data_IF_360483012058
#
_entry.id   IF_360483012058
#
_cell.length_a   1.000
_cell.length_b   1.000
_cell.length_c   1.000
_cell.angle_alpha   90.00
_cell.angle_beta   90.00
_cell.angle_gamma   90.00
#
_symmetry.space_group_name_H-M   'P 1'
#
loop_
_entity.id
_entity.type
_entity.pdbx_description
1 polymer ?
#
# COMPACT_ATOMS: atom_id res chain seq x y z
N UNK A 1 -13.29 -0.43 -3.09
CA UNK A 1 -11.79 0.39 -3.38
C UNK A 1 -11.91 1.06 -2.12
N UNK A 2 -10.38 1.45 -1.62
CA UNK A 2 -10.03 2.55 -0.52
C UNK A 2 -9.27 2.76 -1.16
N UNK A 3 -8.98 4.44 -0.76
CA UNK A 3 -7.86 5.29 -1.13
C UNK A 3 -7.69 5.74 0.12
N UNK A 4 -6.12 6.30 -0.08
CA UNK A 4 -5.82 6.75 1.75
C UNK A 4 -4.59 7.84 0.75
N UNK A 5 -4.81 9.49 1.05
CA UNK A 5 -3.95 10.61 0.74
C UNK A 5 -3.20 10.96 1.70
N UNK A 6 -1.74 11.44 1.82
CA UNK A 6 -1.43 11.98 2.95
C UNK A 6 -1.18 13.71 2.59
N UNK A 7 -0.82 14.58 3.16
CA UNK A 7 -0.85 15.86 2.60
C UNK A 7 0.31 16.56 3.37
N UNK A 8 0.60 17.66 3.16
CA UNK A 8 1.62 18.81 3.54
C UNK A 8 1.56 19.24 4.80
N UNK A 9 0.16 19.73 5.04
CA UNK A 9 -0.25 20.14 6.05
C UNK A 9 -0.84 19.25 7.20
N UNK A 10 -0.07 18.13 6.54
CA UNK A 10 0.02 16.92 8.22
C UNK A 10 -1.29 15.98 7.98
N UNK A 11 -2.62 16.33 7.29
CA UNK A 11 -3.64 15.66 7.14
C UNK A 11 -3.49 14.19 6.88
N UNK A 12 -4.30 13.24 6.97
CA UNK A 12 -4.25 12.09 6.50
C UNK A 12 -5.93 12.00 5.95
N UNK A 13 -5.99 11.50 5.14
CA UNK A 13 -7.48 11.67 4.12
C UNK A 13 -7.52 10.26 4.08
N UNK A 14 -8.68 10.09 4.23
CA UNK A 14 -9.37 8.20 3.84
C UNK A 14 -10.68 8.74 3.11
N UNK A 15 -10.79 7.52 1.68
CA UNK A 15 -11.92 7.66 0.93
C UNK A 15 -12.78 6.36 0.93
N UNK A 16 -13.86 5.61 0.76
CA UNK A 16 -14.50 4.79 -0.25
C UNK A 16 -14.78 4.99 -1.39
N UNK A 17 -14.40 3.78 -2.33
CA UNK A 17 -14.55 4.38 -3.55
C UNK A 17 -15.71 3.47 -4.21
N UNK A 18 -17.25 3.09 -3.90
CA UNK A 18 -18.27 2.54 -4.29
C UNK A 18 -18.18 2.11 -5.96
N UNK A 19 -17.63 1.00 -6.49
CA UNK A 19 -17.94 0.62 -7.85
C UNK A 19 -19.45 1.10 -8.42
N UNK A 20 -20.55 0.81 -7.71
CA UNK A 20 -21.97 1.27 -8.43
C UNK A 20 -22.54 2.80 -8.77
N UNK A 21 -21.54 3.80 -7.51
CA UNK A 21 -22.45 5.12 -7.33
C UNK A 21 -21.21 5.51 -7.99
N UNK A 22 -19.82 5.35 -8.43
CA UNK A 22 -18.87 5.88 -9.18
C UNK A 22 -18.12 7.01 -8.49
N UNK A 23 -18.62 7.18 -7.03
CA UNK A 23 -18.78 8.58 -6.23
C UNK A 23 -17.19 8.03 -5.16
N UNK A 24 -17.08 9.56 -4.83
CA UNK A 24 -15.03 8.79 -3.97
C UNK A 24 -15.90 9.67 -2.43
N UNK A 25 -15.98 9.01 -1.54
CA UNK A 25 -16.74 8.95 -0.46
C UNK A 25 -15.89 9.54 0.78
N UNK A 26 -15.34 10.33 1.30
CA UNK A 26 -14.40 10.73 2.73
C UNK A 26 -15.32 9.89 3.79
N UNK A 27 -14.00 8.70 4.71
CA UNK A 27 -14.64 8.24 5.62
C UNK A 27 -13.97 8.71 6.75
N UNK A 28 -12.65 9.33 6.46
CA UNK A 28 -12.20 9.96 7.54
C UNK A 28 -11.07 11.51 6.96
N UNK A 29 -10.66 12.38 8.00
CA UNK A 29 -9.66 13.40 7.73
C UNK A 29 -9.58 13.58 9.05
N UNK A 30 -7.86 14.11 9.37
CA UNK A 30 -7.71 14.30 10.33
C UNK A 30 -6.07 14.90 10.75
N UNK A 31 -5.54 15.90 11.33
CA UNK A 31 -3.85 15.33 11.63
C UNK A 31 -3.55 14.40 12.62
N UNK A 32 -2.69 13.95 11.26
CA UNK A 32 -2.36 12.97 11.86
C UNK A 32 -0.76 12.44 12.29
N UNK A 33 0.17 13.79 11.76
CA UNK A 33 1.29 13.64 11.61
C UNK A 33 1.76 15.33 12.80
N UNK A 34 2.84 15.18 13.03
CA UNK A 34 2.99 16.50 13.28
C UNK A 34 3.78 17.67 12.29
N UNK A 35 4.20 16.82 11.12
CA UNK A 35 4.79 17.37 9.78
C UNK A 35 4.41 16.89 8.46
N UNK A 36 5.17 17.24 7.84
CA UNK A 36 4.56 16.82 6.06
C UNK A 36 4.46 15.08 6.07
N UNK A 37 3.00 14.78 5.60
CA UNK A 37 3.19 13.04 5.08
C UNK A 37 3.84 13.02 4.57
N UNK A 38 5.00 11.73 4.42
CA UNK A 38 5.69 11.71 3.08
C UNK A 38 5.31 10.42 2.09
N UNK A 39 4.61 9.39 2.94
CA UNK A 39 4.96 7.84 2.29
C UNK A 39 3.30 7.45 3.05
N UNK A 40 2.43 6.94 2.48
CA UNK A 40 1.19 6.11 2.80
C UNK A 40 0.93 4.92 2.27
N UNK A 41 1.24 3.59 2.63
CA UNK A 41 0.78 2.60 2.18
C UNK A 41 -0.56 1.93 2.54
N UNK A 42 -1.76 1.28 1.74
CA UNK A 42 -2.77 0.51 2.18
C UNK A 42 -2.52 -1.03 2.55
N UNK A 43 -2.80 -1.76 3.14
CA UNK A 43 -2.94 -3.46 2.60
C UNK A 43 -4.53 -4.16 3.55
N UNK A 44 -5.43 -3.88 2.47
CA UNK A 44 -6.64 -4.38 3.07
C UNK A 44 -7.59 -3.33 4.22
N UNK A 45 -7.48 -3.64 5.28
CA UNK A 45 -8.16 -2.77 6.39
C UNK A 45 -7.02 -2.10 6.62
N UNK A 46 -5.65 -2.36 6.50
CA UNK A 46 -4.68 -2.11 7.37
C UNK A 46 -3.82 -0.25 6.55
N UNK A 47 -3.74 0.53 7.17
CA UNK A 47 -2.96 1.57 6.58
C UNK A 47 -1.59 1.91 7.43
N UNK A 48 -0.58 2.55 6.98
CA UNK A 48 0.43 3.18 7.68
C UNK A 48 0.64 4.71 6.83
N UNK A 49 1.73 5.48 7.24
CA UNK A 49 1.90 6.35 6.80
C UNK A 49 2.69 7.21 7.74
N UNK A 50 4.02 7.71 7.07
CA UNK A 50 5.23 8.24 7.03
C UNK A 50 5.20 9.51 6.92
N UNK A 51 5.93 10.39 8.15
CA UNK A 51 6.47 11.67 8.16
C UNK A 51 7.40 12.24 8.22
N UNK A 52 7.28 13.32 7.95
CA UNK A 52 8.64 14.15 8.25
C UNK A 52 9.18 14.40 9.56
N UNK A 53 7.67 13.87 10.76
CA UNK A 53 8.28 13.34 12.32
C UNK A 53 8.68 12.37 12.50
N UNK A 54 9.64 11.87 11.40
CA UNK A 54 9.77 10.44 11.93
C UNK A 54 9.23 9.46 12.51
N UNK A 55 7.95 9.50 12.43
CA UNK A 55 7.36 8.51 12.79
C UNK A 55 5.93 7.91 11.72
N UNK A 56 5.85 6.38 12.02
CA UNK A 56 5.07 5.67 11.16
C UNK A 56 3.41 5.84 11.87
N UNK A 57 2.52 6.33 11.62
CA UNK A 57 1.28 5.94 12.17
C UNK A 57 0.80 5.28 11.45
N UNK A 58 -0.28 4.30 12.13
CA UNK A 58 -0.80 3.05 11.84
C UNK A 58 -2.65 3.25 11.81
N UNK A 59 -3.20 2.70 11.55
CA UNK A 59 -4.88 2.77 10.84
C UNK A 59 -6.04 1.84 10.55
N UNK A 60 -6.68 1.49 11.50
CA UNK A 60 -7.75 0.27 10.56
C UNK A 60 -8.65 1.50 9.76
N UNK A 61 -8.92 0.99 8.85
CA UNK A 61 -9.91 1.67 7.53
C UNK A 61 -11.26 0.99 8.16
N UNK A 62 -11.40 0.28 8.80
CA UNK A 62 -12.76 -0.54 8.78
C UNK A 62 -13.25 -0.16 10.18
N UNK A 63 -12.59 0.17 11.15
CA UNK A 63 -13.02 1.31 12.01
C UNK A 63 -12.76 2.68 12.11
N UNK A 64 -12.03 3.41 10.77
CA UNK A 64 -11.73 4.57 11.24
C UNK A 64 -11.19 5.12 11.92
N UNK A 65 -10.82 4.65 12.72
CA UNK A 65 -9.39 4.43 14.21
C UNK A 65 -7.88 4.18 14.34
N UNK A 66 -7.31 5.03 14.78
CA UNK A 66 -5.48 4.80 14.87
C UNK A 66 -5.47 3.43 15.67
N UNK A 67 -4.54 3.03 15.31
CA UNK A 67 -4.32 1.73 15.88
C UNK A 67 -3.27 2.11 16.98
N UNK A 68 -2.87 3.15 16.32
CA UNK A 68 -1.29 3.67 17.34
C UNK A 68 -0.10 4.14 16.31
N UNK A 69 1.36 4.20 16.91
CA UNK A 69 2.20 4.75 16.60
C UNK A 69 3.93 4.03 16.95
N UNK A 70 4.33 4.03 15.60
CA UNK A 70 5.88 3.31 15.55
C UNK A 70 7.20 4.57 15.47
N UNK A 71 7.80 4.71 16.57
CA UNK A 71 8.86 5.37 16.84
C UNK A 71 10.52 4.91 16.59
N UNK A 72 10.44 3.83 15.52
CA UNK A 72 11.90 2.93 15.13
C UNK A 72 12.89 4.32 14.05
N UNK A 73 12.47 5.13 13.57
CA UNK A 73 13.18 5.88 12.73
C UNK A 73 13.49 7.47 13.92
N UNK A 74 14.91 7.83 13.34
CA UNK A 74 15.47 9.12 13.84
C UNK A 74 15.42 9.82 12.54
N UNK A 75 14.52 9.45 11.43
CA UNK A 75 14.57 10.65 9.79
C UNK A 75 13.20 10.25 9.61
N UNK A 76 13.34 11.65 8.23
CA UNK A 76 11.73 11.40 8.05
C UNK A 76 11.51 9.92 7.13
N UNK A 77 10.26 9.59 7.02
CA UNK A 77 9.77 8.33 6.61
C UNK A 77 9.53 8.00 5.62
N UNK A 78 10.51 8.30 3.77
CA UNK A 78 10.59 8.56 2.56
C UNK A 78 9.24 7.61 2.28
N UNK A 79 9.50 6.02 2.64
CA UNK A 79 8.89 5.56 1.72
C UNK A 79 8.05 4.52 2.55
N UNK A 80 6.81 3.50 2.32
CA UNK A 80 6.39 2.37 3.34
C UNK A 80 6.07 1.62 1.93
N UNK A 81 5.91 0.33 2.30
CA UNK A 81 5.32 -0.99 2.10
C UNK A 81 4.84 -1.85 2.17
N UNK A 82 4.00 -2.88 2.01
CA UNK A 82 3.13 -3.83 3.13
C UNK A 82 3.41 -5.01 1.97
N UNK A 83 4.02 -5.99 2.52
CA UNK A 83 4.34 -7.33 1.90
C UNK A 83 2.75 -8.22 2.01
N UNK A 84 1.98 -8.25 1.26
CA UNK A 84 0.81 -9.14 1.71
C UNK A 84 0.16 -9.84 0.40
N UNK A 85 1.17 -11.40 0.69
CA UNK A 85 0.92 -12.29 -0.28
C UNK A 85 -0.71 -12.85 -0.43
N UNK A 86 -1.10 -13.29 -1.51
CA UNK A 86 -2.62 -13.29 -1.61
C UNK A 86 -3.24 -14.58 -1.39
N UNK A 87 -2.88 -15.30 -0.10
CA UNK A 87 -3.37 -16.47 0.32
C UNK A 87 -3.78 -15.73 2.16
N UNK A 88 -3.12 -15.11 2.53
CA UNK A 88 -3.14 -13.95 3.51
C UNK A 88 -4.35 -12.61 3.45
N UNK A 89 -5.35 -13.11 4.32
CA UNK A 89 -6.43 -11.99 4.24
C UNK A 89 -6.26 -10.39 5.35
N UNK A 90 -4.88 -10.33 5.34
CA UNK A 90 -3.89 -9.33 6.36
C UNK A 90 -2.57 -9.47 5.65
N UNK A 91 -1.71 -8.07 5.81
CA UNK A 91 -0.26 -7.82 5.45
C UNK A 91 0.26 -9.04 5.90
N UNK A 92 1.47 -9.60 5.46
CA UNK A 92 2.52 -10.23 6.62
C UNK A 92 3.71 -9.22 7.27
N UNK A 93 4.04 -8.14 6.85
CA UNK A 93 5.03 -7.40 6.92
C UNK A 93 4.71 -6.05 6.45
N UNK A 94 5.12 -4.80 7.30
CA UNK A 94 5.35 -3.76 6.67
C UNK A 94 6.92 -3.70 6.58
N UNK A 95 7.17 -2.87 5.71
CA UNK A 95 8.93 -2.26 5.15
C UNK A 95 9.33 -0.50 5.03
N UNK A 96 9.73 -0.31 5.99
CA UNK A 96 9.68 0.84 5.53
C UNK A 96 11.24 1.39 5.18
N UNK A 97 11.42 2.84 4.78
CA UNK A 97 12.86 3.47 4.31
C UNK A 97 12.56 4.88 5.07
N UNK A 98 14.05 5.31 5.49
CA UNK A 98 13.90 6.92 5.81
C UNK A 98 14.88 7.29 5.21
N UNK A 99 14.88 8.81 5.78
CA UNK A 99 16.17 10.32 5.38
C UNK A 99 17.65 9.44 5.66
N UNK A 100 18.07 8.71 6.89
CA UNK A 100 18.83 8.19 7.23
C UNK A 100 19.75 7.57 6.43
N UNK A 101 19.30 6.52 5.56
CA UNK A 101 19.67 5.37 4.45
C UNK A 101 18.80 4.19 5.34
N UNK A 102 18.19 3.94 6.02
CA UNK A 102 18.14 2.72 6.83
C UNK A 102 16.88 2.15 6.46
N UNK A 103 16.58 0.97 6.21
CA UNK A 103 15.09 0.17 5.93
C UNK A 103 14.54 -0.59 7.19
N UNK A 104 13.68 -0.21 8.10
CA UNK A 104 13.25 -1.50 8.65
C UNK A 104 12.13 -1.85 8.68
N UNK A 105 11.88 -3.50 9.60
CA UNK A 105 10.98 -4.69 8.84
C UNK A 105 10.38 -4.76 9.79
N UNK A 106 8.56 -4.76 9.58
CA UNK A 106 7.64 -5.07 10.71
C UNK A 106 6.92 -6.69 10.75
N UNK A 107 6.85 -7.02 11.82
CA UNK A 107 5.91 -7.81 11.65
C UNK A 107 4.47 -7.09 11.22
N UNK A 108 3.75 -7.62 10.15
CA UNK A 108 2.72 -6.69 10.53
C UNK A 108 1.27 -7.49 11.28
N UNK A 109 1.70 -8.59 11.81
CA UNK A 109 0.95 -8.41 13.55
C UNK A 109 1.20 -7.94 14.49
N UNK A 110 0.88 -7.48 15.07
CA UNK A 110 0.85 -6.12 16.13
C UNK A 110 1.55 -5.32 15.56
N UNK A 111 2.53 -4.75 14.55
CA UNK A 111 3.82 -4.39 14.03
C UNK A 111 4.83 -4.46 15.46
N UNK A 112 5.44 -5.29 15.40
CA UNK A 112 6.51 -6.10 16.36
C UNK A 112 7.69 -5.43 14.69
N UNK A 113 8.57 -4.20 15.89
CA UNK A 113 9.74 -4.06 15.24
C UNK A 113 10.54 -5.93 15.01
N UNK A 114 11.54 -5.87 13.57
CA UNK A 114 11.92 -7.10 13.96
C UNK A 114 13.87 -6.99 13.27
N UNK A 115 13.69 -6.05 12.19
CA UNK A 115 15.02 -5.40 12.21
C UNK A 115 14.98 -4.24 11.27
N UNK A 116 16.36 -3.48 11.77
CA UNK A 116 16.64 -2.01 10.77
C UNK A 116 17.91 -2.41 10.00
N UNK A 117 18.04 -2.17 8.71
CA UNK A 117 19.10 -2.56 7.71
C UNK A 117 19.24 -1.08 7.18
N UNK A 118 21.16 -0.96 7.42
CA UNK A 118 21.70 0.43 7.00
C UNK A 118 21.87 0.00 5.64
N UNK A 119 21.11 0.08 4.54
CA UNK A 119 21.30 0.35 2.87
C UNK A 119 21.93 0.91 2.45
N UNK A 120 21.58 2.66 2.75
CA UNK A 120 22.52 3.36 2.17
C UNK A 120 23.06 4.06 3.10
N UNK A 121 24.93 4.31 3.16
CA UNK A 121 25.15 4.99 4.10
C UNK A 121 24.85 6.34 4.63
N UNK A 122 24.18 6.98 5.03
CA UNK A 122 24.25 8.26 5.80
C UNK A 122 23.59 8.51 4.52
N UNK A 123 22.74 8.45 3.66
CA UNK A 123 22.28 9.14 2.38
C UNK A 123 20.68 8.37 2.36
N UNK A 124 19.63 9.84 1.97
CA UNK A 124 18.42 9.68 2.09
C UNK A 124 18.16 8.57 1.14
N UNK A 125 17.14 7.28 1.57
CA UNK A 125 16.32 7.23 0.46
C UNK A 125 14.59 7.61 0.20
N UNK A 126 14.97 7.36 -1.29
CA UNK A 126 14.07 8.36 -1.90
C UNK A 126 12.63 7.04 -1.95
N UNK A 127 12.78 6.11 -2.66
CA UNK A 127 11.89 5.27 -2.76
C UNK A 127 11.98 3.77 -2.36
N UNK A 128 11.35 2.92 -1.99
CA UNK A 128 11.33 1.45 -2.22
C UNK A 128 10.39 0.72 -2.90
N UNK A 129 10.36 -0.34 -3.19
CA UNK A 129 9.70 -1.61 -3.76
C UNK A 129 9.90 -3.20 -3.04
N UNK A 130 8.87 -3.49 -3.09
CA UNK A 130 8.67 -4.80 -2.91
C UNK A 130 8.90 -5.98 -4.02
N UNK A 131 9.58 -7.10 -4.11
CA UNK A 131 9.34 -7.62 -4.66
C UNK A 131 8.16 -8.88 -4.83
N UNK A 132 7.14 -9.16 -5.94
CA UNK A 132 5.85 -9.79 -5.36
C UNK A 132 6.39 -11.43 -4.39
N UNK A 133 7.51 -11.46 -4.83
CA UNK A 133 7.72 -13.28 -3.75
C UNK A 133 8.25 -12.59 -2.37
N UNK A 134 8.13 -11.31 -2.06
CA UNK A 134 8.36 -10.91 -0.90
C UNK A 134 10.11 -11.32 -0.12
N UNK A 135 10.86 -11.67 -0.74
CA UNK A 135 12.02 -12.02 -1.00
C UNK A 135 13.08 -11.02 -1.10
N UNK A 136 13.01 -10.12 -1.74
CA UNK A 136 13.85 -8.81 -1.79
C UNK A 136 13.31 -7.70 -2.10
N UNK A 137 13.72 -6.36 -1.65
CA UNK A 137 13.67 -5.15 -2.05
C UNK A 137 14.65 -4.78 -2.84
N UNK A 138 13.97 -3.50 -3.82
CA UNK A 138 14.63 -2.56 -4.18
C UNK A 138 14.52 -1.28 -3.40
N UNK A 139 15.65 -0.80 -3.13
CA UNK A 139 15.94 0.71 -2.83
C UNK A 139 16.31 2.03 -3.52
N UNK A 140 15.79 2.76 -3.83
CA UNK A 140 16.82 3.93 -4.80
C UNK A 140 17.24 5.24 -3.53
N UNK A 141 18.13 5.76 -3.49
CA UNK A 141 18.86 7.13 -2.65
C UNK A 141 19.81 8.25 -3.11
N UNK A 142 19.57 8.96 -2.63
CA UNK A 142 20.74 10.42 -2.93
C UNK A 142 22.42 9.86 -3.08
N UNK A 143 22.47 8.38 -2.54
CA UNK A 143 23.98 8.27 -3.23
C UNK A 143 24.00 7.36 -4.25
N UNK A 144 23.06 7.88 -5.09
CA UNK A 144 22.82 7.15 -6.86
C UNK A 144 23.22 5.94 -7.32
N UNK A 145 22.71 5.30 -6.07
CA UNK A 145 22.69 3.79 -5.87
C UNK A 145 21.27 3.13 -5.96
N UNK A 146 21.36 1.91 -6.89
CA UNK A 146 19.94 0.90 -6.72
C UNK A 146 20.70 -0.23 -5.91
N UNK A 147 19.78 -0.16 -4.83
CA UNK A 147 20.25 -1.27 -3.64
C UNK A 147 19.26 -2.64 -3.71
N UNK A 148 20.12 -3.80 -3.92
CA UNK A 148 18.96 -5.12 -3.67
C UNK A 148 19.12 -5.28 -2.37
N UNK A 149 17.58 -5.83 -1.64
CA UNK A 149 17.86 -6.10 -0.13
C UNK A 149 17.26 -7.53 0.31
N UNK A 150 17.73 -8.17 0.75
CA UNK A 150 17.40 -9.54 0.45
C UNK A 150 16.79 -9.42 2.18
N UNK A 151 15.14 -9.77 1.90
CA UNK A 151 14.32 -9.64 3.16
C UNK A 151 14.23 -10.99 3.80
N UNK A 152 15.07 -11.80 3.75
CA UNK A 152 14.86 -13.13 4.09
C UNK A 152 16.06 -13.27 5.07
N UNK A 153 17.02 -12.70 4.68
CA UNK A 153 18.27 -12.77 5.29
C UNK A 153 18.69 -11.33 6.36
N UNK A 154 17.64 -10.32 6.33
CA UNK A 154 18.18 -9.12 6.36
C UNK A 154 18.76 -8.60 6.37
N UNK A 155 19.37 -8.76 5.35
CA UNK A 155 20.82 -7.80 4.81
C UNK A 155 20.87 -7.15 3.26
N UNK A 156 21.69 -6.38 2.98
CA UNK A 156 21.91 -5.24 2.18
C UNK A 156 22.72 -6.79 0.96
N UNK A 157 21.95 -6.98 -0.51
CA UNK A 157 23.04 -8.01 -1.04
C UNK A 157 23.85 -7.61 -1.91
N UNK A 158 23.35 -6.14 -2.69
CA UNK A 158 23.62 -5.57 -3.95
C UNK A 158 23.90 -4.17 -3.88
N UNK A 159 24.84 -3.33 -4.14
CA UNK A 159 24.88 -2.16 -4.43
C UNK A 159 24.96 -1.60 -5.93
N UNK A 160 24.08 -1.44 -6.64
CA UNK A 160 24.50 -0.90 -7.96
C UNK A 160 24.79 1.02 -8.28
N UNK A 161 25.91 1.43 -8.57
CA UNK A 161 26.13 2.85 -8.84
C UNK A 161 25.19 3.07 -9.96
N UNK A 162 24.63 4.37 -10.25
CA UNK A 162 23.70 4.66 -11.41
C UNK A 162 24.20 5.83 -12.05
N UNK A 163 25.12 6.74 -11.47
CA UNK A 163 25.96 7.86 -11.61
C UNK A 163 24.94 9.19 -11.30
N UNK A 164 23.33 8.79 -11.05
CA UNK A 164 22.25 9.48 -11.16
C UNK A 164 21.83 9.27 -9.64
N UNK A 165 20.94 10.14 -9.24
CA UNK A 165 20.14 10.36 -8.07
C UNK A 165 18.23 9.79 -8.99
N UNK A 166 18.08 8.65 -8.10
CA UNK A 166 16.57 7.99 -8.85
C UNK A 166 15.51 8.25 -7.90
N UNK A 167 14.38 8.45 -8.57
CA UNK A 167 13.41 9.40 -7.67
C UNK A 167 12.09 8.20 -7.21
N UNK A 168 12.43 7.25 -7.98
CA UNK A 168 11.61 6.28 -7.79
C UNK A 168 11.75 4.72 -8.53
N UNK A 169 11.28 3.43 -8.07
CA UNK A 169 11.15 2.24 -8.32
C UNK A 169 10.24 1.35 -7.69
N UNK A 170 9.54 0.80 -8.66
CA UNK A 170 8.57 -0.17 -8.63
C UNK A 170 8.56 -1.72 -9.27
N UNK A 171 8.17 -2.62 -8.51
CA UNK A 171 8.12 -3.68 -9.78
C UNK A 171 7.03 -3.75 -10.46
N UNK A 172 6.72 -4.53 -11.16
CA UNK A 172 5.59 -5.16 -12.00
C UNK A 172 4.89 -6.07 -11.31
N UNK A 173 3.97 -6.29 -11.52
CA UNK A 173 2.85 -7.71 -11.25
C UNK A 173 3.84 -9.30 -11.01
N UNK A 174 4.72 -9.39 -12.42
CA UNK A 174 5.13 -10.98 -12.18
C UNK A 174 6.50 -10.94 -10.97
N UNK A 175 7.06 -9.59 -10.98
CA UNK A 175 8.39 -9.40 -10.50
C UNK A 175 9.60 -9.67 -11.57
N UNK A 176 9.13 -9.80 -12.92
CA UNK A 176 10.00 -10.17 -13.80
C UNK A 176 11.03 -8.62 -14.23
N UNK A 177 10.08 -7.57 -14.19
CA UNK A 177 10.98 -6.16 -14.30
C UNK A 177 10.55 -5.50 -13.77
N UNK A 178 11.42 -4.18 -13.58
CA UNK A 178 11.22 -2.77 -12.75
C UNK A 178 11.38 -1.86 -12.76
N UNK A 179 10.46 -0.66 -12.88
CA UNK A 179 10.59 0.23 -13.29
C UNK A 179 11.35 1.47 -12.48
N UNK A 180 12.22 2.24 -13.05
CA UNK A 180 13.02 3.11 -12.31
C UNK A 180 12.90 4.47 -12.63
N UNK A 181 12.47 5.67 -12.44
CA UNK A 181 12.98 6.71 -12.74
C UNK A 181 13.77 7.69 -12.14
N UNK A 182 14.73 8.52 -13.11
CA UNK A 182 15.28 9.37 -13.18
C UNK A 182 15.45 10.90 -13.86
N UNK A 183 14.52 11.78 -13.17
CA UNK A 183 14.10 12.58 -13.74
C UNK A 183 12.96 12.82 -14.74
N UNK A 184 13.38 13.01 -15.76
CA UNK A 184 12.10 13.23 -17.01
C UNK A 184 12.41 11.82 -17.42
N UNK A 185 13.05 10.69 -17.02
CA UNK A 185 13.28 9.02 -17.68
C UNK A 185 12.65 8.05 -17.20
N UNK A 186 11.49 7.16 -17.46
CA UNK A 186 11.44 6.38 -16.28
C UNK A 186 12.17 5.06 -17.44
N UNK A 187 13.30 4.00 -16.66
CA UNK A 187 13.81 3.03 -17.49
C UNK A 187 13.03 1.48 -16.86
N UNK A 188 13.15 0.74 -17.64
CA UNK A 188 12.09 -0.95 -17.55
C UNK A 188 13.85 -1.65 -17.37
N UNK A 189 13.52 -2.17 -16.76
CA UNK A 189 14.61 -3.19 -16.44
C UNK A 189 14.41 -4.76 -15.96
N UNK A 190 15.40 -5.54 -15.99
CA UNK A 190 15.24 -6.95 -16.06
C UNK A 190 15.27 -6.95 -14.91
N UNK A 191 14.90 -7.92 -13.64
CA UNK A 191 14.95 -8.03 -12.20
C UNK A 191 16.22 -9.17 -12.23
N UNK A 192 16.18 -9.89 -13.18
CA UNK A 192 17.45 -10.78 -12.51
C UNK A 192 19.33 -10.41 -12.64
N UNK A 193 19.38 -9.34 -14.01
CA UNK A 193 20.43 -8.98 -14.42
C UNK A 193 20.23 -7.62 -14.47
N UNK A 194 19.39 -6.76 -14.25
CA UNK A 194 19.14 -5.43 -13.89
C UNK A 194 19.61 -4.30 -15.31
N UNK A 195 19.11 -5.40 -16.59
CA UNK A 195 19.99 -4.76 -17.94
C UNK A 195 18.62 -3.61 -18.17
N UNK A 196 18.54 -2.97 -18.99
CA UNK A 196 17.65 -2.00 -19.45
C UNK A 196 17.40 -2.58 -20.64
N UNK A 197 15.94 -3.10 -20.03
CA UNK A 197 15.08 -3.49 -21.83
C UNK A 197 14.71 -2.09 -22.73
N UNK A 198 14.24 -0.83 -21.98
CA UNK A 198 13.79 0.61 -22.96
C UNK A 198 13.57 1.35 -21.78
N UNK A 199 13.62 2.74 -22.82
CA UNK A 199 13.45 4.22 -21.71
C UNK A 199 12.30 4.72 -22.31
N UNK A 200 12.07 5.48 -21.11
CA UNK A 200 10.30 5.73 -21.41
C UNK A 200 10.52 7.52 -21.18
N UNK A 201 10.50 8.50 -22.02
CA UNK A 201 10.73 9.68 -22.10
C UNK A 201 9.52 10.30 -21.84
N UNK A 202 9.34 11.20 -20.77
CA UNK A 202 8.51 12.10 -19.94
C UNK A 202 9.13 13.41 -20.41
N UNK A 203 8.31 14.83 -20.90
CA UNK A 203 8.42 16.06 -21.09
C UNK A 203 9.06 17.03 -19.68
N UNK A 204 8.39 15.87 -18.29
CA UNK A 204 8.94 17.16 -17.18
C UNK A 204 9.40 15.72 -16.07
N UNK A 205 10.01 16.04 -14.70
CA UNK A 205 10.31 15.40 -14.21
C UNK A 205 9.45 14.22 -13.45
N UNK A 206 8.93 13.04 -13.24
CA UNK A 206 8.04 11.85 -13.25
C UNK A 206 8.72 12.04 -11.29
N UNK A 207 7.04 12.05 -10.48
CA UNK A 207 7.19 11.84 -9.33
C UNK A 207 6.23 11.17 -8.71
N UNK A 208 5.47 10.00 -9.32
CA UNK A 208 5.00 9.07 -9.40
C UNK A 208 4.78 7.90 -10.59
N UNK A 209 4.63 6.79 -10.56
CA UNK A 209 3.63 5.57 -11.38
C UNK A 209 3.95 4.58 -10.24
N UNK A 210 2.65 4.32 -11.38
CA UNK A 210 2.69 2.67 -10.73
C UNK A 210 1.84 1.65 -12.24
N UNK A 211 2.67 0.22 -12.19
CA UNK A 211 2.02 -0.78 -12.82
C UNK A 211 0.66 -1.07 -12.63
N UNK A 212 0.16 -1.34 -13.61
CA UNK A 212 -1.35 -1.78 -13.74
C UNK A 212 -1.70 -3.34 -13.86
N UNK A 213 -2.24 -4.48 -13.29
CA UNK A 213 -2.47 -5.68 -14.24
C UNK A 213 -2.77 -5.79 -15.76
N UNK A 214 -3.21 -4.39 -16.09
CA UNK A 214 -3.58 -4.38 -17.77
C UNK A 214 -2.57 -4.53 -18.71
N UNK A 215 -1.09 -5.05 -18.18
CA UNK A 215 -0.39 -4.29 -18.87
C UNK A 215 0.10 -2.55 -19.07
N UNK A 216 -0.29 -1.84 -18.59
CA UNK A 216 0.16 -0.61 -18.72
C UNK A 216 0.49 0.23 -17.11
N UNK A 217 1.60 0.87 -17.49
CA UNK A 217 2.61 2.00 -16.16
C UNK A 217 1.44 3.22 -16.95
N UNK A 218 1.36 3.78 -15.53
CA UNK A 218 0.59 5.12 -15.13
C UNK A 218 1.79 5.70 -14.59
N UNK A 219 2.19 6.93 -15.42
CA UNK A 219 3.24 7.77 -14.94
C UNK A 219 2.14 9.54 -14.25
N UNK A 220 2.45 10.00 -13.46
CA UNK A 220 2.49 11.34 -13.34
C UNK A 220 3.59 12.27 -12.66
N UNK A 221 3.60 13.77 -13.04
CA UNK A 221 4.78 14.56 -12.60
C UNK A 221 4.17 15.91 -12.54
N UNK A 222 5.54 16.82 -12.60
CA UNK A 222 5.71 17.79 -13.18
C UNK A 222 4.77 18.34 -14.29
N UNK A 223 4.99 17.78 -14.81
CA UNK A 223 3.63 18.17 -16.59
C UNK A 223 2.42 17.99 -16.27
N UNK A 224 1.93 17.59 -15.07
CA UNK A 224 0.51 17.42 -14.55
C UNK A 224 -0.60 16.54 -15.20
N UNK A 225 0.48 16.15 -16.23
CA UNK A 225 -0.77 14.80 -17.05
C UNK A 225 -0.42 13.41 -16.19
N UNK A 226 -1.15 12.65 -16.67
CA UNK A 226 -1.46 10.86 -16.09
C UNK A 226 -1.03 10.54 -17.32
N UNK A 227 0.03 9.88 -18.04
CA UNK A 227 0.66 9.10 -19.25
C UNK A 227 0.41 8.09 -18.57
N UNK A 228 -0.44 7.05 -19.74
CA UNK A 228 -0.12 5.35 -20.03
C UNK A 228 0.92 4.87 -20.89
N UNK A 229 1.85 4.20 -20.39
CA UNK A 229 2.55 3.28 -21.35
C UNK A 229 2.28 1.77 -21.26
N UNK A 230 2.31 1.38 -22.65
CA UNK A 230 2.21 0.13 -22.44
C UNK A 230 4.03 -0.75 -22.75
N UNK A 231 3.48 -1.14 -21.23
CA UNK A 231 5.10 -2.19 -20.61
C UNK A 231 5.95 -2.87 -21.71
N UNK A 232 4.92 -3.52 -22.79
CA UNK A 232 5.18 -4.58 -23.70
C UNK A 232 6.24 -3.57 -24.53
N UNK A 233 5.40 -2.45 -25.29
CA UNK A 233 6.20 -1.89 -26.79
C UNK A 233 6.72 -0.52 -26.46
N UNK A 234 6.81 -0.16 -25.14
CA UNK A 234 7.34 0.99 -24.60
C UNK A 234 6.69 2.27 -25.32
N UNK A 235 5.66 2.47 -26.09
CA UNK A 235 4.59 3.26 -26.84
C UNK A 235 3.48 3.93 -25.45
N UNK A 236 3.17 5.10 -25.59
CA UNK A 236 2.46 5.90 -24.94
C UNK A 236 1.20 5.24 -25.57
N UNK A 237 0.15 4.46 -25.07
CA UNK A 237 -0.94 4.20 -25.10
C UNK A 237 -2.25 5.24 -25.35
N UNK A 238 -2.02 5.91 -24.08
CA UNK A 238 -2.96 7.62 -24.10
C UNK A 238 -2.30 7.85 -23.36
N UNK A 239 -2.49 9.68 -22.96
CA UNK A 239 -1.79 10.06 -22.30
C UNK A 239 -3.59 11.80 -22.00
N UNK A 240 -3.34 11.37 -20.52
CA UNK A 240 -4.76 13.05 -20.03
C UNK A 240 -3.83 13.82 -19.63
N UNK A 241 -4.40 14.76 -20.85
CA UNK A 241 -3.11 16.32 -20.81
C UNK A 241 -4.28 16.77 -19.76
N UNK A 242 -3.40 17.66 -18.98
CA UNK A 242 -4.04 18.83 -18.28
C UNK A 242 -4.72 17.92 -17.29
N UNK A 243 -4.76 16.53 -16.85
CA UNK A 243 -5.09 15.99 -15.73
C UNK A 243 -5.75 16.63 -14.80
N UNK A 244 -4.55 17.54 -14.28
CA UNK A 244 -4.42 17.84 -12.92
C UNK A 244 -3.77 19.63 -13.27
N UNK A 245 -4.36 20.74 -12.61
CA UNK A 245 -3.94 22.29 -12.06
C UNK A 245 -2.51 22.59 -12.00
N UNK A 246 -1.90 21.22 -11.06
CA UNK A 246 -0.70 21.27 -10.28
C UNK A 246 -0.09 19.58 -10.39
N UNK A 247 1.18 19.53 -9.88
CA UNK A 247 2.02 18.27 -10.26
C UNK A 247 1.34 17.29 -9.90
N UNK A 248 1.16 16.12 -10.26
CA UNK A 248 1.08 14.80 -9.64
C UNK A 248 1.59 14.56 -8.69
N UNK A 249 1.55 13.84 -7.67
CA UNK A 249 2.55 13.25 -6.65
C UNK A 249 1.77 11.86 -6.23
N UNK A 250 0.87 11.48 -6.32
CA UNK A 250 -0.06 9.80 -6.67
C UNK A 250 -0.67 9.55 -7.33
N UNK A 251 0.17 8.29 -7.65
CA UNK A 251 -1.14 7.56 -8.85
C UNK A 251 -1.18 5.89 -8.41
N UNK A 252 -2.55 5.93 -8.69
CA UNK A 252 -2.43 3.93 -8.05
C UNK A 252 -3.51 3.30 -9.07
N UNK A 253 -3.39 2.39 -9.42
CA UNK A 253 -4.22 1.50 -10.11
C UNK A 253 -5.21 0.48 -9.01
N UNK A 254 -6.44 1.05 -9.46
CA UNK A 254 -7.61 -0.33 -8.69
C UNK A 254 -7.73 -0.84 -9.35
N UNK A 255 -7.40 -2.72 -9.07
CA UNK A 255 -8.07 -3.47 -9.84
C UNK A 255 -8.98 -3.92 -8.82
N UNK A 256 -9.84 -5.24 -9.08
CA UNK A 256 -10.42 -5.87 -8.12
C UNK A 256 -9.57 -7.17 -7.46
N UNK A 257 -9.53 -7.61 -6.16
CA UNK A 257 -8.52 -8.46 -6.21
C UNK A 257 -9.74 -9.40 -5.60
N UNK A 258 -9.53 -10.98 -6.17
CA UNK A 258 -10.21 -11.53 -5.14
C UNK A 258 -11.85 -12.11 -5.95
N UNK A 259 -11.76 -12.95 -6.54
CA UNK A 259 -13.24 -14.33 -6.51
C UNK A 259 -14.29 -13.36 -7.51
N UNK A 260 -14.44 -12.41 -7.98
CA UNK A 260 -15.24 -12.09 -8.72
C UNK A 260 -15.08 -12.77 -10.31
N UNK A 261 -15.97 -13.83 -10.76
CA UNK A 261 -15.73 -14.28 -11.55
C UNK A 261 -16.66 -13.56 -12.59
N UNK A 262 -16.90 -12.17 -12.44
CA UNK A 262 -17.65 -11.19 -13.36
C UNK A 262 -16.37 -10.33 -13.97
N UNK A 263 -16.37 -10.20 -15.65
CA UNK A 263 -15.20 -9.85 -16.29
C UNK A 263 -15.40 -8.55 -16.06
N UNK A 264 -15.66 -7.64 -15.31
CA UNK A 264 -15.97 -6.13 -15.03
C UNK A 264 -14.78 -6.12 -13.53
N UNK A 265 -13.47 -6.48 -13.92
CA UNK A 265 -12.54 -5.23 -13.08
C UNK A 265 -12.79 -4.10 -13.46
N UNK A 266 -12.29 -3.16 -12.22
CA UNK A 266 -12.75 -1.78 -12.46
C UNK A 266 -11.26 -1.32 -12.87
N UNK A 267 -11.13 -0.94 -13.89
CA UNK A 267 -9.96 -0.02 -14.84
C UNK A 267 -9.80 1.10 -14.62
N UNK A 268 -9.84 1.44 -13.24
CA UNK A 268 -10.08 2.64 -12.55
C UNK A 268 -8.58 3.02 -11.96
N UNK A 269 -8.06 3.76 -12.18
CA UNK A 269 -6.73 4.83 -12.17
C UNK A 269 -7.09 6.06 -11.05
N UNK A 270 -6.75 6.34 -9.77
CA UNK A 270 -6.88 7.62 -9.22
C UNK A 270 -5.28 8.01 -9.27
N UNK A 271 -5.12 9.72 -8.51
CA UNK A 271 -4.41 10.18 -8.64
C UNK A 271 -4.76 11.21 -7.69
N UNK A 272 -3.63 11.60 -7.52
CA UNK A 272 -3.53 12.90 -6.31
C UNK A 272 -2.45 13.93 -6.37
N UNK A 273 -2.66 15.20 -6.76
CA UNK A 273 -2.25 16.66 -7.13
C UNK A 273 -1.83 17.56 -5.93
N UNK A 274 -1.09 17.90 -6.14
CA UNK A 274 -0.77 19.60 -5.57
C UNK A 274 -1.81 20.29 -5.35
N UNK A 275 -2.43 20.35 -6.03
CA UNK A 275 -3.56 21.09 -6.59
C UNK A 275 -4.99 20.78 -5.36
N UNK A 276 -4.40 20.11 -4.18
CA UNK A 276 -5.64 19.24 -3.53
C UNK A 276 -6.85 18.40 -3.83
N UNK A 277 -7.03 17.97 -5.02
CA UNK A 277 -7.82 17.24 -5.95
C UNK A 277 -7.06 15.74 -5.85
N UNK A 278 -8.25 14.53 -5.35
CA UNK A 278 -7.98 13.34 -5.69
C UNK A 278 -8.77 13.48 -7.00
N UNK A 279 -8.64 12.89 -7.75
CA UNK A 279 -9.31 12.23 -9.35
C UNK A 279 -9.53 10.71 -9.18
N UNK A 280 -10.47 10.04 -9.69
CA UNK A 280 -10.53 9.07 -10.39
C UNK A 280 -10.92 8.68 -11.67
N UNK A 281 -10.20 7.90 -12.40
CA UNK A 281 -10.43 8.36 -13.93
C UNK A 281 -10.63 6.79 -14.09
N UNK A 282 -11.99 6.56 -14.95
CA UNK A 282 -12.36 4.98 -15.89
C UNK A 282 -11.33 4.82 -17.18
N UNK A 283 -10.02 3.97 -17.28
CA UNK A 283 -9.56 3.78 -18.24
C UNK A 283 -10.05 3.55 -19.50
N UNK A 284 -11.30 2.44 -19.58
CA UNK A 284 -11.83 2.33 -20.52
C UNK A 284 -12.57 3.52 -21.51
N UNK A 285 -12.47 4.47 -20.22
CA UNK A 285 -13.40 6.39 -20.60
C UNK A 285 -12.33 6.92 -21.16
N UNK A 286 -11.00 6.61 -21.34
CA UNK A 286 -9.62 7.19 -21.92
C UNK A 286 -10.01 8.61 -22.74
N UNK A 287 -10.70 8.05 -23.83
CA UNK A 287 -11.18 8.98 -24.66
C UNK A 287 -12.10 10.20 -24.38
N UNK A 288 -12.70 10.06 -23.29
CA UNK A 288 -13.64 11.41 -21.68
C UNK A 288 -12.25 11.68 -21.68
N UNK A 289 -11.77 12.77 -21.50
CA UNK A 289 -11.21 13.49 -20.90
C UNK A 289 -11.34 13.81 -19.56
N UNK A 290 -12.35 13.91 -18.91
CA UNK A 290 -12.66 14.00 -17.94
C UNK A 290 -12.59 12.80 -16.99
N UNK A 291 -12.33 13.15 -15.49
CA UNK A 291 -12.39 12.31 -14.80
C UNK A 291 -13.69 11.58 -14.10
N UNK A 292 -13.92 10.66 -13.68
CA UNK A 292 -15.33 9.58 -13.38
C UNK A 292 -15.82 10.83 -12.13
N UNK A 293 -15.27 10.76 -11.21
CA UNK A 293 -15.06 11.70 -9.59
C UNK A 293 -14.18 12.36 -9.07
N UNK A 294 -14.31 13.45 -8.65
CA UNK A 294 -12.93 14.40 -8.04
C UNK A 294 -13.84 14.77 -7.08
N UNK A 295 -12.66 14.60 -5.79
CA UNK A 295 -13.12 15.33 -4.28
C UNK A 295 -11.34 16.38 -4.33
N UNK A 296 -12.06 17.73 -3.92
CA UNK A 296 -11.02 18.27 -3.10
C UNK A 296 -11.07 18.77 -1.57
N UNK A 297 -9.61 18.21 -1.29
CA UNK A 297 -9.25 18.26 0.35
C UNK A 297 -9.02 19.20 0.77
N UNK A 298 -8.45 20.42 0.20
CA UNK A 298 -8.19 21.23 0.22
C UNK A 298 -6.52 21.68 0.86
N UNK A 299 -5.87 20.21 0.57
CA UNK A 299 -4.97 20.22 1.49
C UNK A 299 -3.88 19.84 0.18
N UNK A 300 -2.19 20.37 0.07
CA UNK A 300 -1.61 19.85 -0.84
C UNK A 300 -0.83 18.42 -0.59
N UNK A 301 -1.70 17.46 -1.56
CA UNK A 301 -1.61 16.31 -1.39
C UNK A 301 0.32 15.69 -1.82
N UNK A 302 1.27 15.19 -0.75
CA UNK A 302 2.17 14.74 -1.25
C UNK A 302 2.04 12.97 -1.61
N UNK A 303 1.66 12.25 -0.90
CA UNK A 303 1.00 10.69 -1.49
C UNK A 303 -0.22 10.40 -1.96
N UNK A 304 -0.47 8.88 -2.27
CA UNK A 304 -1.46 8.22 -2.35
C UNK A 304 -1.65 6.58 -2.55
N UNK A 305 -2.06 6.26 -1.74
CA UNK A 305 -2.22 4.55 -1.90
C UNK A 305 -3.95 4.09 -2.08
N UNK A 306 -4.18 3.47 -2.50
CA UNK A 306 -5.10 2.18 -2.57
C UNK A 306 -5.22 0.85 -2.33
N UNK A 307 -6.13 0.00 -2.19
CA UNK A 307 -6.44 -1.05 -1.80
C UNK A 307 -8.14 -1.44 -2.07
N UNK A 308 -8.01 -2.29 -3.18
CA UNK A 308 -9.03 -2.84 -3.80
C UNK A 308 -10.21 -4.28 -2.49
N UNK A 309 -8.64 -4.79 -2.17
CA UNK A 309 -10.01 -5.49 -0.38
C UNK A 309 -11.09 -5.43 -0.41
N UNK A 310 -12.26 -6.54 -0.50
CA UNK A 310 -13.50 -6.29 0.48
C UNK A 310 -12.95 -6.95 1.30
N UNK A 311 -13.05 -6.05 2.52
CA UNK A 311 -13.09 -6.60 3.78
C UNK A 311 -14.45 -7.01 4.48
N UNK A 312 -14.88 -8.52 4.21
CA UNK A 312 -16.23 -8.51 5.63
C UNK A 312 -15.73 -9.01 6.87
N UNK A 313 -15.21 -7.95 7.86
CA UNK A 313 -15.05 -8.38 9.04
C UNK A 313 -16.08 -9.59 9.69
N UNK A 314 -16.02 -11.15 9.36
CA UNK A 314 -16.77 -11.63 10.33
C UNK A 314 -16.56 -11.37 11.70
N UNK A 315 -17.55 -10.81 12.17
CA UNK A 315 -17.78 -10.72 13.56
C UNK A 315 -17.46 -11.85 14.44
N UNK A 316 -16.79 -12.16 15.15
CA UNK A 316 -16.59 -13.56 16.03
C UNK A 316 -18.18 -13.76 16.46
N UNK A 317 -18.68 -14.85 15.44
CA UNK A 317 -19.95 -15.26 15.91
C UNK A 317 -19.75 -15.52 18.20
N UNK A 318 -20.34 -14.17 18.48
CA UNK A 318 -20.39 -13.89 20.46
C UNK A 318 -20.92 -15.73 20.53
N UNK A 319 -20.21 -16.41 21.04
CA UNK A 319 -21.44 -17.55 22.42
C UNK A 319 -22.14 -18.28 21.98
N UNK A 320 -22.59 -18.61 20.27
CA UNK A 320 -23.81 -19.77 20.25
C UNK A 320 -23.05 -21.39 20.59
N UNK A 321 -21.80 -20.78 20.65
CA UNK A 321 -21.43 -22.82 20.48
C UNK A 321 -21.15 -23.70 22.08
N UNK A 322 -21.31 -23.10 23.02
CA UNK A 322 -20.86 -23.42 24.06
C UNK A 322 -22.06 -23.78 24.79
N UNK A 323 -23.99 -23.60 24.24
CA UNK A 323 -24.63 -24.05 25.42
C UNK A 323 -25.16 -25.08 24.83
N UNK A 324 -25.11 -25.72 23.85
CA UNK A 324 -25.15 -27.64 22.97
C UNK A 324 -24.61 -28.19 23.57
N UNK A 325 -23.41 -28.49 24.85
CA UNK A 325 -22.40 -29.24 25.37
C UNK A 325 -22.97 -28.96 27.10
N UNK A 326 -23.92 -27.86 27.38
CA UNK A 326 -24.29 -28.40 28.50
C UNK A 326 -25.87 -28.89 28.56
N UNK A 327 -26.46 -28.79 27.59
CA UNK A 327 -28.00 -29.58 27.41
C UNK A 327 -27.68 -31.30 27.27
N UNK A 328 -26.71 -31.79 26.43
CA UNK A 328 -26.41 -33.23 26.37
C UNK A 328 -26.26 -33.95 27.76
N UNK A 329 -25.20 -32.85 28.62
CA UNK A 329 -24.98 -33.65 29.96
C UNK A 329 -26.04 -33.78 30.79
N UNK A 330 -27.24 -32.84 31.06
CA UNK A 330 -28.70 -33.23 31.66
C UNK A 330 -29.05 -34.46 31.07
N UNK A 331 -29.24 -34.93 30.01
CA UNK A 331 -30.20 -35.84 29.87
C UNK A 331 -29.57 -37.12 30.20
N UNK A 332 -28.32 -37.18 30.89
CA UNK A 332 -27.86 -38.52 31.17
C UNK A 332 -27.72 -38.94 32.42
N UNK A 333 -27.93 -37.56 33.96
CA UNK A 333 -27.54 -38.04 34.78
C UNK A 333 -28.55 -38.28 35.39
N UNK A 334 -30.48 -38.58 34.75
CA UNK A 334 -31.82 -38.79 35.32
C UNK A 334 -31.96 -39.99 35.71
N UNK A 335 -31.27 -41.04 35.29
CA UNK A 335 -31.74 -42.47 35.71
C UNK A 335 -30.77 -43.20 36.79
N UNK A 336 -31.33 -43.81 37.54
CA UNK A 336 -30.70 -45.02 38.58
C UNK A 336 -30.42 -44.13 40.21
N UNK A 337 -31.24 -44.32 40.98
CA UNK A 337 -31.26 -44.35 42.14
C UNK A 337 -32.03 -44.57 43.25
N UNK A 338 -32.70 -46.09 43.15
CA UNK A 338 -33.80 -47.03 43.26
C UNK A 338 -33.26 -46.93 44.89
N UNK A 339 -33.88 -46.80 45.80
CA UNK A 339 -33.65 -47.53 47.47
C UNK A 339 -32.67 -48.25 48.21
N UNK A 340 -32.09 -47.88 48.89
CA UNK A 340 -31.32 -49.15 49.94
C UNK A 340 -31.12 -48.36 50.78
N UNK A 341 -32.22 -48.90 51.63
CA UNK A 341 -32.76 -49.15 53.08
C UNK A 341 -31.44 -48.87 54.43
N UNK A 342 -32.06 -48.28 55.56
CA UNK A 342 -31.55 -47.88 56.74
C UNK A 342 -30.46 -49.52 57.07
N UNK A 343 -29.46 -48.84 57.77
CA UNK A 343 -28.89 -49.70 58.40
C UNK A 343 -27.72 -48.37 59.75
N UNK A 344 -28.51 -48.56 60.92
CA UNK A 344 -27.79 -48.07 62.34
C UNK A 344 -26.67 -48.88 62.22
N UNK A 345 -25.67 -48.04 62.56
CA UNK A 345 -24.46 -48.38 63.16
C UNK A 345 -23.80 -47.58 64.44
N UNK A 346 -24.13 -47.62 65.77
CA UNK A 346 -23.60 -47.04 66.92
C UNK A 346 -22.16 -47.34 66.88
N UNK A 347 -21.73 -45.58 67.27
CA UNK A 347 -20.33 -45.92 68.13
C UNK A 347 -20.18 -44.33 68.40
#
# INVERSE_FOLDING_TARGET
MSLVAGSYEKFIWGFTLRSNSQTLNPLFSYPSHLSSIKSVAVSGPVVASGGEDDTIQLYDLAAAASLGSLHTHSATVTALSFYAPPHLPFPRNLVSADASGNLSIFDADGFVHLTTLSVHRNSAINDLALHPSGERALTVGRDECLAVVNLVRGRRNCCLRLGKEASLVKFDASGDQFFMAVKEKVSVHQTEDARILFELECPKPVLCATPAKNGLLYTGGEDRNITAWDIKTGKIAYCLEEAHTARVKGIVALTESDGATGDDDPYLVASASSDGIIRVWDVRMAAREKPLTEHNTRSRLTCLAGSSLKFKRQRPQDGKSKSKVVKQQRALSGKSKSKVEDQTIEV
#
